data_IF_638870967152
#
_entry.id   IF_638870967152
#
_cell.length_a   1.000
_cell.length_b   1.000
_cell.length_c   1.000
_cell.angle_alpha   90.00
_cell.angle_beta   90.00
_cell.angle_gamma   90.00
#
_symmetry.space_group_name_H-M   'P 1'
#
loop_
_entity.id
_entity.type
_entity.pdbx_description
1 polymer ?
#
# COMPACT_ATOMS: atom_id res chain seq x y z
N UNK A 1 -18.93 34.96 -56.88
CA UNK A 1 -17.66 33.70 -57.09
C UNK A 1 -17.45 34.11 -56.01
N UNK A 2 -17.75 33.28 -54.29
CA UNK A 2 -17.25 33.82 -53.35
C UNK A 2 -16.31 32.82 -52.40
N UNK A 3 -15.48 33.01 -52.40
CA UNK A 3 -14.09 32.26 -52.05
C UNK A 3 -14.06 32.20 -50.59
N UNK A 4 -15.21 31.26 -50.01
CA UNK A 4 -14.66 31.02 -48.67
C UNK A 4 -13.24 30.33 -47.89
N UNK A 5 -12.74 30.88 -47.00
CA UNK A 5 -11.38 30.53 -45.99
C UNK A 5 -11.64 29.41 -45.98
N UNK A 6 -10.51 28.09 -46.24
CA UNK A 6 -11.23 26.94 -45.67
C UNK A 6 -10.07 26.93 -44.07
N UNK A 7 -11.14 26.54 -43.58
CA UNK A 7 -10.67 26.32 -41.49
C UNK A 7 -9.48 25.32 -41.99
N UNK A 8 -8.60 25.54 -41.49
CA UNK A 8 -7.26 24.62 -41.15
C UNK A 8 -7.52 23.83 -39.48
N UNK A 9 -7.69 22.59 -39.68
CA UNK A 9 -8.28 21.87 -38.84
C UNK A 9 -6.67 21.70 -38.18
N UNK A 10 -6.44 22.07 -37.08
CA UNK A 10 -5.05 21.71 -36.41
C UNK A 10 -5.36 20.53 -35.46
N UNK A 11 -4.72 19.20 -35.73
CA UNK A 11 -5.33 18.30 -35.09
C UNK A 11 -5.25 18.40 -33.27
N UNK A 12 -5.78 17.82 -32.56
CA UNK A 12 -5.79 18.15 -31.26
C UNK A 12 -4.08 17.56 -30.77
N UNK A 13 -3.68 18.29 -30.14
CA UNK A 13 -1.90 18.09 -29.54
C UNK A 13 -2.04 16.68 -28.28
N UNK A 14 -1.62 15.85 -29.02
CA UNK A 14 -1.68 14.61 -28.17
C UNK A 14 -1.23 15.02 -26.60
N UNK A 15 -1.84 14.81 -26.11
CA UNK A 15 -2.01 15.06 -24.24
C UNK A 15 -0.89 14.30 -23.67
N UNK A 16 0.23 15.02 -23.77
CA UNK A 16 1.64 14.70 -23.05
C UNK A 16 0.87 13.89 -21.85
N UNK A 17 1.12 12.33 -21.36
CA UNK A 17 1.21 11.89 -20.54
C UNK A 17 1.80 12.30 -19.62
N UNK A 18 1.12 12.41 -18.69
CA UNK A 18 1.40 13.07 -17.02
C UNK A 18 2.99 12.36 -16.62
N UNK A 19 3.77 12.93 -16.69
CA UNK A 19 4.94 12.61 -16.20
C UNK A 19 4.85 11.87 -15.08
N UNK A 20 3.71 12.47 -14.29
CA UNK A 20 3.71 11.21 -12.34
C UNK A 20 3.10 9.85 -13.24
N UNK A 21 2.51 9.78 -13.85
CA UNK A 21 1.29 8.30 -14.72
C UNK A 21 2.69 7.95 -14.99
N UNK A 22 3.77 8.44 -16.02
CA UNK A 22 4.69 7.92 -16.84
C UNK A 22 5.74 6.86 -15.49
N UNK A 23 6.13 7.94 -14.77
CA UNK A 23 6.88 7.18 -13.14
C UNK A 23 5.88 6.38 -12.94
N UNK A 24 4.97 6.31 -12.52
CA UNK A 24 3.84 4.84 -11.81
C UNK A 24 3.86 4.22 -12.88
N UNK A 25 4.03 4.10 -14.25
CA UNK A 25 3.80 2.88 -14.84
C UNK A 25 5.46 2.82 -14.83
N UNK A 26 6.34 3.11 -15.08
CA UNK A 26 7.68 2.46 -15.14
C UNK A 26 8.12 1.78 -13.46
N UNK A 27 7.33 2.27 -12.32
CA UNK A 27 7.55 1.48 -11.40
C UNK A 27 6.67 0.26 -11.48
N UNK A 28 5.46 0.21 -11.97
CA UNK A 28 4.98 -1.10 -12.30
C UNK A 28 4.97 -2.19 -12.73
N UNK A 29 6.23 -1.92 -14.06
CA UNK A 29 7.06 -2.30 -15.06
C UNK A 29 8.48 -3.05 -14.42
N UNK A 30 8.56 -2.43 -13.62
CA UNK A 30 10.43 -2.49 -13.34
C UNK A 30 10.92 -2.10 -12.07
N UNK A 31 11.72 -1.78 -11.54
CA UNK A 31 12.41 -1.79 -10.28
C UNK A 31 13.49 -0.47 -11.21
N UNK A 32 13.05 1.09 -11.60
CA UNK A 32 13.91 2.40 -12.06
C UNK A 32 14.45 2.66 -10.77
N UNK A 33 15.31 3.40 -11.11
CA UNK A 33 16.30 3.98 -9.62
C UNK A 33 15.55 5.82 -9.92
N UNK A 34 15.74 7.00 -8.66
CA UNK A 34 15.11 7.83 -9.19
C UNK A 34 15.68 8.77 -10.23
N UNK A 35 16.63 8.15 -10.16
CA UNK A 35 17.77 9.14 -11.13
C UNK A 35 16.76 8.54 -12.53
N UNK A 36 16.63 7.13 -13.05
CA UNK A 36 15.88 6.90 -14.14
C UNK A 36 14.69 7.12 -14.26
N UNK A 37 13.88 7.38 -13.64
CA UNK A 37 13.03 8.27 -13.37
C UNK A 37 12.97 9.64 -13.43
N UNK A 38 13.57 10.14 -13.04
CA UNK A 38 13.93 11.46 -13.36
C UNK A 38 14.33 11.89 -14.59
N UNK A 39 14.97 10.97 -15.62
CA UNK A 39 15.02 11.23 -16.95
C UNK A 39 14.38 11.34 -17.44
N UNK A 40 13.13 9.87 -17.17
CA UNK A 40 12.61 9.30 -18.08
C UNK A 40 11.16 10.43 -18.15
N UNK A 41 11.34 11.29 -17.17
CA UNK A 41 9.89 12.01 -16.20
C UNK A 41 10.28 13.67 -17.07
N UNK A 42 11.69 14.00 -17.10
CA UNK A 42 12.17 15.64 -17.68
C UNK A 42 12.07 16.42 -16.19
N UNK A 43 11.60 15.52 -15.33
CA UNK A 43 11.43 16.56 -13.81
C UNK A 43 13.06 15.97 -12.85
N UNK A 44 13.44 17.16 -11.96
CA UNK A 44 14.34 16.65 -11.35
C UNK A 44 14.18 15.57 -10.40
N UNK A 45 15.00 14.82 -9.75
CA UNK A 45 14.47 13.68 -8.44
C UNK A 45 14.22 14.28 -7.57
N UNK A 46 14.68 15.37 -6.81
CA UNK A 46 13.62 16.08 -5.41
C UNK A 46 12.00 16.98 -6.34
N UNK A 47 11.80 17.63 -7.21
CA UNK A 47 11.07 17.92 -7.40
C UNK A 47 9.73 16.73 -8.05
N UNK A 48 10.12 15.60 -8.85
CA UNK A 48 9.48 14.08 -8.62
C UNK A 48 9.10 13.28 -7.85
N UNK A 49 10.03 13.22 -6.84
CA UNK A 49 9.82 12.52 -5.59
C UNK A 49 8.76 13.93 -4.71
N UNK A 50 8.55 14.90 -4.42
CA UNK A 50 8.08 15.64 -4.03
C UNK A 50 6.11 15.60 -4.67
N UNK A 51 6.70 15.98 -5.78
CA UNK A 51 4.80 15.56 -7.05
C UNK A 51 4.41 14.36 -6.74
N UNK A 52 5.07 13.14 -6.81
CA UNK A 52 4.43 12.11 -6.99
C UNK A 52 3.91 11.42 -5.65
N UNK A 53 4.96 12.57 -4.35
CA UNK A 53 3.94 12.27 -2.81
C UNK A 53 2.81 12.91 -2.71
N UNK A 54 2.62 14.22 -2.83
CA UNK A 54 1.50 15.06 -3.66
C UNK A 54 0.68 13.79 -4.06
N UNK A 55 0.71 13.93 -4.79
CA UNK A 55 -0.19 12.95 -5.74
C UNK A 55 -0.58 11.43 -5.38
N UNK A 56 0.15 10.79 -4.94
CA UNK A 56 0.15 9.72 -4.35
C UNK A 56 0.41 9.07 -3.03
N UNK A 57 0.75 9.77 -2.31
CA UNK A 57 1.01 9.76 -0.99
C UNK A 57 2.18 9.15 -0.65
N UNK A 58 2.63 8.80 -1.53
CA UNK A 58 4.07 7.79 -0.89
C UNK A 58 5.36 8.18 -2.35
N UNK A 59 6.19 8.47 -1.69
CA UNK A 59 7.76 8.35 -2.48
C UNK A 59 7.87 7.29 -3.74
N UNK A 60 8.33 7.24 -4.70
CA UNK A 60 8.08 6.04 -5.56
C UNK A 60 9.48 5.18 -5.03
N UNK A 61 10.21 5.30 -4.07
CA UNK A 61 10.82 3.80 -3.41
C UNK A 61 9.54 3.10 -2.35
N UNK A 62 9.31 4.34 -1.56
CA UNK A 62 7.79 3.50 -0.95
C UNK A 62 6.94 2.73 -1.74
N UNK A 63 6.29 3.51 -2.75
CA UNK A 63 5.49 2.56 -3.81
C UNK A 63 6.47 1.11 -4.10
N UNK A 64 7.79 1.19 -4.41
CA UNK A 64 8.07 0.12 -5.32
C UNK A 64 8.33 -0.99 -3.90
N UNK A 65 8.47 -0.26 -2.65
CA UNK A 65 8.40 -1.63 -1.66
C UNK A 65 7.57 -1.81 -1.46
N UNK A 66 6.26 -1.37 -1.63
CA UNK A 66 4.43 -1.68 -1.27
C UNK A 66 4.65 -3.16 -2.59
N UNK A 67 4.78 -2.64 -3.94
CA UNK A 67 4.97 -3.69 -4.65
C UNK A 67 5.65 -4.79 -4.89
N UNK A 68 6.57 -4.51 -4.06
CA UNK A 68 7.71 -6.17 -3.48
C UNK A 68 6.96 -6.68 -2.54
N UNK A 69 6.65 -6.33 -1.69
CA UNK A 69 5.62 -7.05 -0.73
C UNK A 69 4.20 -7.29 -0.93
N UNK A 70 3.16 -6.69 -1.88
CA UNK A 70 2.47 -7.64 -2.78
C UNK A 70 2.54 -8.95 -3.38
N UNK A 71 3.78 -8.72 -3.97
CA UNK A 71 4.51 -9.87 -5.29
C UNK A 71 4.81 -10.99 -4.14
N UNK A 72 5.78 -10.88 -3.05
CA UNK A 72 5.88 -11.52 -1.81
C UNK A 72 5.05 -12.53 -0.84
N UNK A 73 4.26 -11.29 -0.75
CA UNK A 73 2.68 -12.10 -0.42
C UNK A 73 1.81 -13.14 -0.79
N UNK A 74 2.00 -12.76 -1.93
CA UNK A 74 0.93 -13.61 -3.29
C UNK A 74 1.87 -14.75 -3.39
N UNK A 75 3.39 -14.33 -3.53
CA UNK A 75 3.93 -15.76 -3.53
C UNK A 75 4.15 -17.16 -2.53
N UNK A 76 3.99 -16.17 -1.12
CA UNK A 76 3.83 -17.13 0.23
C UNK A 76 2.60 -17.79 -0.15
N UNK A 77 1.23 -17.10 0.31
CA UNK A 77 0.38 -17.46 -0.08
C UNK A 77 -0.01 -18.93 -1.06
N UNK A 78 0.25 -18.94 -1.93
CA UNK A 78 0.66 -20.00 -3.48
C UNK A 78 1.94 -21.28 -2.83
N UNK A 79 2.07 -20.75 -1.69
CA UNK A 79 2.70 -21.77 -1.33
C UNK A 79 4.43 -21.43 -1.36
N UNK A 80 5.10 -20.75 -2.61
CA UNK A 80 6.39 -21.23 -2.75
C UNK A 80 7.28 -20.90 -1.58
N UNK A 81 8.16 -21.55 -1.99
CA UNK A 81 9.77 -21.43 -0.97
C UNK A 81 9.91 -19.91 -0.98
N UNK A 82 10.25 -19.83 0.70
CA UNK A 82 10.56 -18.54 0.67
C UNK A 82 11.53 -17.56 0.21
N UNK A 83 12.16 -18.49 -0.22
CA UNK A 83 13.69 -17.94 -0.60
C UNK A 83 13.60 -17.51 -2.18
N UNK A 84 12.58 -18.21 -2.59
CA UNK A 84 12.20 -18.11 -4.08
C UNK A 84 11.38 -16.40 -3.99
N UNK A 85 10.31 -16.89 -3.40
CA UNK A 85 9.41 -15.79 -3.08
C UNK A 85 10.11 -14.46 -2.62
N UNK A 86 10.86 -14.11 -1.99
CA UNK A 86 11.44 -13.01 -2.12
C UNK A 86 12.30 -13.19 -2.76
N UNK A 87 13.17 -13.35 -3.90
CA UNK A 87 14.06 -13.44 -5.34
C UNK A 87 12.87 -12.79 -6.05
N UNK A 88 11.88 -13.28 -6.35
CA UNK A 88 10.69 -13.20 -7.28
C UNK A 88 10.06 -11.59 -7.00
N UNK A 89 10.06 -11.60 -5.72
CA UNK A 89 9.96 -10.10 -5.23
C UNK A 89 10.59 -9.04 -5.54
N UNK A 90 12.22 -9.13 -6.07
CA UNK A 90 13.05 -8.27 -5.53
C UNK A 90 14.02 -7.78 -4.48
N UNK A 91 14.05 -8.89 -4.07
CA UNK A 91 14.89 -8.78 -2.70
C UNK A 91 15.97 -9.25 -2.82
N UNK A 92 17.07 -8.47 -3.02
CA UNK A 92 18.73 -8.99 -3.56
C UNK A 92 19.34 -9.54 -2.52
N UNK A 93 19.42 -10.08 -0.58
CA UNK A 93 19.69 -10.51 -0.55
C UNK A 93 19.10 -11.81 0.36
N UNK A 94 18.90 -12.38 1.03
CA UNK A 94 18.54 -13.35 2.00
C UNK A 94 18.45 -12.48 3.56
N UNK A 95 19.25 -12.17 4.01
CA UNK A 95 19.84 -11.16 5.17
C UNK A 95 19.10 -10.10 5.80
N UNK A 96 18.99 -9.71 4.47
CA UNK A 96 18.41 -7.96 4.67
C UNK A 96 17.02 -8.55 4.58
N UNK A 97 16.58 -9.89 4.11
CA UNK A 97 15.55 -9.50 3.43
C UNK A 97 14.61 -10.22 5.15
N UNK A 98 15.22 -11.67 5.76
CA UNK A 98 14.43 -11.95 6.60
C UNK A 98 14.40 -10.75 7.95
N UNK A 99 15.14 -9.22 7.96
CA UNK A 99 14.69 -8.43 8.65
C UNK A 99 13.75 -8.11 8.71
N UNK A 100 13.59 -6.96 7.18
CA UNK A 100 12.78 -6.33 6.81
C UNK A 100 11.75 -7.02 6.08
N UNK A 101 11.59 -8.29 5.78
CA UNK A 101 10.37 -8.89 5.04
C UNK A 101 9.69 -9.53 6.53
N UNK A 102 10.26 -9.38 7.70
CA UNK A 102 9.62 -10.19 8.70
C UNK A 102 9.08 -9.10 9.58
N UNK A 103 9.42 -7.94 9.94
CA UNK A 103 9.06 -6.30 10.21
C UNK A 103 7.71 -6.16 9.14
N UNK A 104 7.44 -6.08 8.24
CA UNK A 104 6.22 -5.82 6.93
C UNK A 104 5.56 -6.89 7.24
N UNK A 105 6.03 -7.90 7.50
CA UNK A 105 4.62 -8.85 7.79
C UNK A 105 3.73 -9.14 8.64
N UNK A 106 4.40 -8.75 9.95
CA UNK A 106 4.14 -9.10 11.22
C UNK A 106 4.19 -10.08 12.08
N UNK A 107 4.88 -10.76 11.12
CA UNK A 107 5.55 -11.83 11.39
C UNK A 107 6.45 -12.44 10.56
N UNK A 108 7.41 -13.54 10.61
CA UNK A 108 8.35 -14.50 9.96
C UNK A 108 7.44 -14.94 8.28
N UNK A 109 8.42 -14.65 7.17
CA UNK A 109 7.94 -14.90 5.85
C UNK A 109 7.80 -16.65 5.73
N UNK A 110 8.21 -17.54 6.89
CA UNK A 110 7.67 -19.20 6.98
C UNK A 110 6.54 -19.10 7.85
N UNK A 111 6.03 -18.39 8.67
CA UNK A 111 4.65 -18.25 9.45
C UNK A 111 3.88 -17.92 8.58
N UNK A 112 3.90 -16.80 7.74
CA UNK A 112 3.55 -16.22 6.85
C UNK A 112 2.48 -16.74 5.81
N UNK A 113 3.12 -17.88 5.06
CA UNK A 113 3.56 -18.68 4.10
C UNK A 113 2.65 -19.90 4.94
N UNK A 114 2.75 -20.33 6.01
CA UNK A 114 2.15 -21.19 6.85
C UNK A 114 0.14 -20.53 7.35
N UNK A 115 0.56 -19.66 6.63
CA UNK A 115 -1.01 -19.24 7.04
C UNK A 115 -1.64 -18.70 8.91
N UNK A 116 -0.39 -17.94 9.11
CA UNK A 116 -0.24 -17.85 10.43
C UNK A 116 -0.38 -18.80 11.46
N UNK A 117 0.22 -20.10 11.05
CA UNK A 117 0.18 -20.96 12.46
C UNK A 117 1.14 -20.88 13.46
N UNK A 118 0.65 -20.74 14.84
CA UNK A 118 1.02 -20.88 15.76
C UNK A 118 0.90 -19.31 16.36
N UNK A 119 0.13 -18.70 15.56
CA UNK A 119 0.67 -16.70 16.07
C UNK A 119 -1.06 -16.69 16.68
N UNK A 120 -0.74 -16.01 17.67
CA UNK A 120 -1.99 -15.13 17.98
C UNK A 120 -2.35 -13.87 17.13
N UNK A 121 -3.35 -13.38 16.85
CA UNK A 121 -3.66 -12.30 15.97
C UNK A 121 -4.70 -11.89 16.98
N UNK A 122 -4.30 -10.45 17.52
CA UNK A 122 -5.31 -9.27 17.82
C UNK A 122 -6.09 -8.90 17.05
N UNK A 123 -7.63 -8.50 16.97
CA UNK A 123 -8.01 -7.37 16.01
C UNK A 123 -8.99 -6.67 16.99
N UNK A 124 -9.28 -5.32 15.80
CA UNK A 124 -10.66 -4.91 15.97
C UNK A 124 -10.91 -4.40 14.85
N UNK A 125 -12.24 -3.51 15.25
CA UNK A 125 -12.50 -2.47 14.31
C UNK A 125 -12.95 -1.26 14.75
N UNK A 126 -12.26 -0.26 13.90
CA UNK A 126 -12.79 0.81 14.27
C UNK A 126 -12.86 2.02 13.17
N UNK A 127 -13.99 2.89 13.34
CA UNK A 127 -14.10 4.18 12.65
C UNK A 127 -13.20 4.76 12.32
N UNK A 128 -12.52 5.33 11.43
CA UNK A 128 -11.72 6.46 10.79
C UNK A 128 -12.17 7.14 9.97
N UNK A 129 -11.49 8.42 9.49
CA UNK A 129 -11.49 9.28 9.03
C UNK A 129 -11.54 8.42 7.63
N UNK A 130 -11.14 7.34 7.06
CA UNK A 130 -11.34 6.62 5.83
C UNK A 130 -12.29 5.66 5.97
N UNK A 131 -13.04 6.00 6.58
CA UNK A 131 -14.48 4.58 6.71
C UNK A 131 -14.41 3.40 7.89
N UNK A 132 -14.90 2.67 8.07
CA UNK A 132 -15.07 1.23 8.74
C UNK A 132 -13.81 0.60 8.71
N UNK A 133 -12.52 0.36 9.64
CA UNK A 133 -11.29 -0.01 9.58
C UNK A 133 -10.96 -1.55 10.55
N UNK A 134 -10.70 -2.68 9.75
CA UNK A 134 -9.94 -3.26 10.72
C UNK A 134 -8.41 -3.40 10.96
N UNK A 135 -8.49 -3.36 12.00
CA UNK A 135 -6.92 -3.74 12.49
C UNK A 135 -6.18 -4.50 13.38
N UNK A 136 -5.41 -5.48 12.65
CA UNK A 136 -5.02 -6.62 13.18
C UNK A 136 -3.30 -6.48 13.91
N UNK A 137 -2.83 -6.91 14.86
CA UNK A 137 -1.50 -6.79 15.07
C UNK A 137 -1.25 -8.50 15.78
N UNK A 138 0.27 -8.89 15.73
CA UNK A 138 0.52 -9.83 16.63
C UNK A 138 1.51 -9.31 17.79
N UNK A 139 2.07 -9.77 18.61
CA UNK A 139 3.81 -9.37 19.21
C UNK A 139 4.49 -8.48 18.47
N UNK A 140 4.81 -9.01 17.18
CA UNK A 140 5.60 -8.59 16.26
C UNK A 140 5.23 -7.28 16.21
N UNK A 141 3.93 -6.84 15.69
CA UNK A 141 3.49 -5.77 15.27
C UNK A 141 2.19 -5.62 14.43
N UNK A 142 2.01 -5.20 13.55
CA UNK A 142 0.19 -5.02 13.01
C UNK A 142 0.97 -5.55 11.85
N UNK A 143 -0.18 -6.60 11.48
CA UNK A 143 -0.14 -7.86 10.30
C UNK A 143 -1.32 -7.12 9.26
N UNK A 144 -2.15 -6.70 9.26
CA UNK A 144 -2.81 -6.02 8.40
C UNK A 144 -4.03 -4.95 8.87
N UNK A 145 -4.25 -4.14 7.89
CA UNK A 145 -5.24 -3.17 7.92
C UNK A 145 -5.97 -3.35 6.92
N UNK A 146 -7.52 -3.42 6.89
CA UNK A 146 -8.18 -3.41 5.89
C UNK A 146 -9.00 -2.35 6.17
N UNK A 147 -9.98 -1.79 5.01
CA UNK A 147 -11.23 -1.15 5.21
C UNK A 147 -12.27 -1.89 3.97
N UNK A 148 -13.32 -1.33 4.54
CA UNK A 148 -14.36 -1.78 4.25
C UNK A 148 -15.70 -0.91 4.81
N UNK A 149 -17.21 -1.52 3.96
CA UNK A 149 -18.31 -0.85 4.71
C UNK A 149 -18.82 -2.06 5.20
N UNK A 150 -18.51 -3.22 5.21
CA UNK A 150 -19.14 -4.54 5.94
C UNK A 150 -18.34 -4.66 6.47
N UNK A 151 -18.39 -4.97 8.23
CA UNK A 151 -17.58 -5.76 8.97
C UNK A 151 -17.25 -7.04 9.19
N UNK A 152 -18.40 -7.67 8.68
CA UNK A 152 -18.27 -9.38 8.35
C UNK A 152 -17.18 -10.25 6.88
N UNK A 153 -17.17 -8.99 5.76
CA UNK A 153 -16.53 -8.80 4.65
C UNK A 153 -14.84 -8.88 5.11
N UNK A 154 -14.77 -7.30 6.08
CA UNK A 154 -13.62 -7.16 6.82
C UNK A 154 -12.82 -8.61 7.61
N UNK A 155 -13.62 -9.20 8.67
CA UNK A 155 -13.02 -10.12 9.34
C UNK A 155 -12.76 -11.72 7.99
N UNK A 156 -13.79 -11.93 6.89
CA UNK A 156 -13.52 -13.44 6.58
C UNK A 156 -12.20 -12.46 5.62
N UNK A 157 -11.79 -11.99 5.34
CA UNK A 157 -10.61 -11.12 4.88
C UNK A 157 -9.35 -12.01 5.46
N UNK A 158 -9.69 -10.92 6.33
CA UNK A 158 -7.97 -10.96 7.62
C UNK A 158 -8.22 -12.91 8.23
N UNK A 159 -9.09 -13.63 7.67
CA UNK A 159 -9.83 -15.24 8.58
C UNK A 159 -8.77 -16.09 6.44
N UNK A 160 -9.28 -15.30 5.92
CA UNK A 160 -8.64 -15.80 4.54
C UNK A 160 -6.87 -15.46 4.17
N UNK A 161 -6.63 -14.54 4.44
CA UNK A 161 -4.87 -14.10 4.95
C UNK A 161 -4.84 -14.95 5.61
N UNK A 162 -4.98 -15.42 6.70
CA UNK A 162 -4.35 -15.90 8.39
C UNK A 162 -5.06 -17.03 8.38
N UNK A 163 -5.63 -18.01 7.71
CA UNK A 163 -6.28 -19.38 8.01
C UNK A 163 -5.98 -20.17 9.06
N UNK A 164 -5.01 -19.97 9.37
CA UNK A 164 -4.27 -20.70 10.50
C UNK A 164 -3.80 -20.71 11.76
N UNK A 165 -4.39 -18.72 11.99
CA UNK A 165 -3.97 -17.89 13.06
C UNK A 165 -5.08 -18.01 13.89
N UNK A 166 -4.71 -18.15 15.38
CA UNK A 166 -5.65 -17.66 16.25
C UNK A 166 -6.26 -16.13 16.53
N UNK A 167 -7.42 -16.41 15.81
CA UNK A 167 -7.39 -14.78 15.83
C UNK A 167 -8.78 -14.49 17.19
N UNK A 168 -8.09 -13.52 17.72
CA UNK A 168 -9.20 -12.88 18.91
C UNK A 168 -9.61 -11.60 18.78
N UNK A 169 -10.95 -11.47 18.48
CA UNK A 169 -11.42 -9.80 18.54
C UNK A 169 -11.41 -9.42 19.64
N UNK A 170 -10.54 -8.06 19.84
CA UNK A 170 -11.29 -7.74 21.07
C UNK A 170 -11.42 -6.00 21.09
N UNK A 171 -12.06 -5.76 22.32
CA UNK A 171 -12.81 -4.17 21.99
C UNK A 171 -11.77 -2.84 21.85
N UNK A 172 -12.16 -2.01 20.88
CA UNK A 172 -11.10 -0.74 20.49
C UNK A 172 -11.07 -0.13 22.08
N UNK A 173 -9.84 0.51 22.58
CA UNK A 173 -9.81 0.67 23.72
C UNK A 173 -10.12 0.13 24.78
N UNK A 174 -10.06 -1.09 25.23
CA UNK A 174 -9.62 -1.85 26.50
C UNK A 174 -8.42 -3.19 26.16
N UNK A 175 -7.91 -2.89 25.81
CA UNK A 175 -6.91 -3.52 25.13
C UNK A 175 -5.60 -3.09 24.96
N UNK A 176 -4.83 -3.00 26.01
CA UNK A 176 -3.36 -2.20 26.45
C UNK A 176 -2.31 -2.73 25.09
N UNK A 177 -2.93 -3.75 24.51
CA UNK A 177 -1.85 -4.08 23.79
C UNK A 177 -2.16 -3.42 22.45
N UNK A 178 -3.11 -3.32 21.87
CA UNK A 178 -3.95 -2.87 20.55
C UNK A 178 -3.84 -1.20 20.63
N UNK A 179 -3.92 -0.72 21.73
CA UNK A 179 -4.61 0.76 21.77
C UNK A 179 -3.51 1.56 21.42
N UNK A 180 -2.20 1.16 21.63
CA UNK A 180 -0.95 2.53 21.24
C UNK A 180 -0.53 1.92 19.44
N UNK A 181 -0.83 0.92 19.36
CA UNK A 181 -0.75 0.60 17.93
C UNK A 181 -1.96 1.31 16.93
N UNK A 182 -3.22 1.29 17.74
CA UNK A 182 -4.20 1.88 17.15
C UNK A 182 -4.16 3.57 16.99
N UNK A 183 -4.06 4.00 18.20
CA UNK A 183 -3.04 5.39 18.23
C UNK A 183 -2.16 5.72 16.86
N UNK A 184 -1.40 5.16 16.98
CA UNK A 184 -0.18 5.42 16.07
C UNK A 184 -0.42 5.43 14.55
N UNK A 185 -1.92 4.55 14.48
CA UNK A 185 -2.59 4.21 13.27
C UNK A 185 -3.21 5.44 12.59
N UNK A 186 -3.70 6.26 13.95
CA UNK A 186 -4.67 6.88 13.88
C UNK A 186 -3.78 8.72 13.59
N UNK A 187 -2.56 8.22 14.00
CA UNK A 187 -2.06 9.98 14.24
C UNK A 187 -1.10 9.70 12.29
N UNK A 188 -0.76 8.68 12.28
CA UNK A 188 -0.49 8.56 10.67
C UNK A 188 -1.59 8.97 9.16
N UNK A 189 -2.77 8.44 9.86
CA UNK A 189 -4.01 8.41 8.82
C UNK A 189 -4.39 9.90 8.93
N UNK A 190 -4.13 10.35 10.24
CA UNK A 190 -4.23 12.59 10.32
C UNK A 190 -2.79 12.94 9.73
N UNK A 191 -2.46 12.34 8.91
CA UNK A 191 -0.81 13.19 8.44
C UNK A 191 0.08 13.62 9.06
N UNK A 192 0.04 12.72 10.04
CA UNK A 192 0.56 12.88 11.56
C UNK A 192 2.19 11.95 11.33
N UNK A 193 3.57 12.68 11.85
CA UNK A 193 4.31 11.20 11.82
C UNK A 193 4.09 10.82 13.18
N UNK A 194 3.90 9.23 13.28
CA UNK A 194 3.74 8.27 14.00
C UNK A 194 5.02 7.28 13.88
N UNK A 195 5.52 6.45 14.77
CA UNK A 195 6.29 5.56 14.93
C UNK A 195 5.54 4.51 14.98
N UNK A 196 4.91 3.86 13.92
CA UNK A 196 3.83 3.05 14.30
C UNK A 196 5.46 1.59 13.98
N UNK A 197 5.42 1.06 15.07
CA UNK A 197 5.98 -0.52 14.44
C UNK A 197 5.29 -1.71 13.69
N UNK A 198 4.90 -0.83 12.82
CA UNK A 198 5.14 -1.81 11.22
C UNK A 198 5.14 -0.48 9.88
N UNK A 199 5.19 -1.21 8.95
CA UNK A 199 5.15 -0.51 7.76
C UNK A 199 3.08 -0.74 7.69
N UNK A 200 2.69 0.21 8.05
CA UNK A 200 1.32 0.63 7.83
C UNK A 200 1.14 0.46 6.01
N UNK A 201 1.84 0.28 5.00
CA UNK A 201 2.27 -0.04 3.89
C UNK A 201 2.00 -1.22 3.80
N UNK A 202 0.63 -1.64 4.08
CA UNK A 202 -0.26 -3.00 4.06
C UNK A 202 -1.30 -2.82 2.42
N UNK A 203 -0.84 -4.17 1.71
CA UNK A 203 -1.09 -4.37 0.29
C UNK A 203 -2.28 -4.00 0.12
N UNK A 204 -3.53 -3.98 1.20
CA UNK A 204 -5.01 -3.96 0.58
C UNK A 204 -5.72 -2.54 0.39
N UNK A 205 -5.32 -1.82 1.62
CA UNK A 205 -5.77 -0.48 2.67
C UNK A 205 -5.64 0.42 1.50
N UNK A 206 -4.07 0.53 0.77
CA UNK A 206 -3.69 2.28 0.61
C UNK A 206 -4.06 1.90 -1.14
N UNK A 207 -4.15 0.55 -1.69
CA UNK A 207 -4.51 0.37 -2.95
C UNK A 207 -6.04 0.76 -2.92
N UNK A 208 -6.95 0.41 -2.32
CA UNK A 208 -8.22 0.85 -2.35
C UNK A 208 -8.48 2.64 -1.93
N UNK A 209 -7.50 3.28 -0.84
CA UNK A 209 -8.14 4.43 -0.77
C UNK A 209 -7.04 5.09 -1.93
N UNK A 210 -6.13 4.94 -2.67
CA UNK A 210 -5.63 5.26 -3.58
C UNK A 210 -6.83 4.77 -4.89
N UNK A 211 -7.31 4.13 -4.95
CA UNK A 211 -8.41 3.88 -6.04
C UNK A 211 -9.22 4.88 -5.93
N UNK A 212 -9.87 4.99 -4.42
CA UNK A 212 -10.82 6.29 -4.39
C UNK A 212 -10.01 7.14 -4.63
N UNK A 213 -9.16 7.64 -4.40
CA UNK A 213 -8.92 9.50 -4.51
C UNK A 213 -8.45 9.80 -5.64
N UNK A 214 -8.10 8.81 -6.43
CA UNK A 214 -7.81 8.56 -7.99
C UNK A 214 -9.33 8.59 -9.05
N UNK A 215 -10.45 8.53 -8.21
CA UNK A 215 -12.12 8.81 -8.90
C UNK A 215 -12.48 10.35 -8.47
N UNK A 216 -11.68 10.56 -7.42
CA UNK A 216 -12.20 11.91 -7.33
C UNK A 216 -11.55 13.15 -8.35
N UNK A 217 -12.68 14.06 -9.09
CA UNK A 217 -11.81 14.74 -10.14
C UNK A 217 -11.04 15.68 -9.27
N UNK A 218 -10.19 16.32 -9.86
CA UNK A 218 -9.34 17.63 -9.61
C UNK A 218 -10.30 19.04 -9.29
N UNK A 219 -10.08 19.41 -7.89
CA UNK A 219 -10.93 19.98 -7.52
C UNK A 219 -12.19 20.09 -6.58
N UNK A 220 -13.13 18.63 -6.90
CA UNK A 220 -14.06 18.17 -6.12
C UNK A 220 -13.45 17.86 -4.39
N UNK A 221 -13.99 18.42 -3.86
CA UNK A 221 -13.78 17.82 -2.44
C UNK A 221 -14.91 17.00 -2.13
N UNK A 222 -15.04 15.58 -1.81
CA UNK A 222 -16.07 14.52 -1.44
C UNK A 222 -16.64 14.60 0.10
N UNK A 223 -17.38 15.21 0.44
CA UNK A 223 -18.06 14.98 1.44
C UNK A 223 -18.86 13.69 1.96
N UNK A 224 -18.19 13.28 3.01
CA UNK A 224 -18.74 12.03 3.48
C UNK A 224 -19.74 12.06 4.56
#
# INVERSE_FOLDING_TARGET
>A
MDTMPRRSFSPPTAIAADPLDLARRLLDEGEPSLADLASHTGLSASHLQRRFRARFGLSPAEYLARKKLGTLKAALREGRDVTTALYDAGYGSPSRLYEQGAAKLGMTPATYRAGGRGVAIRWTLVDTVLGRTLVAATERGICAIELGADDTALERRLRDEFPHAQLERVEAGRDDFLAPRLQAVAERLAGREADVPVDLLGTGFQQRVWDALMKVPEGETVSY
#
